data_IF_081653624447
#
_entry.id   IF_081653624447
#
_cell.length_a   1.000
_cell.length_b   1.000
_cell.length_c   1.000
_cell.angle_alpha   90.00
_cell.angle_beta   90.00
_cell.angle_gamma   90.00
#
_symmetry.space_group_name_H-M   'P 1'
#
loop_
_entity.id
_entity.type
_entity.pdbx_description
1 polymer ?
2 polymer ?
3 non-polymer ?
4 non-polymer ?
5 non-polymer ?
6 non-polymer ?
7 water ?
#
# COMPACT_ATOMS: atom_id res chain seq x y z
N UNK A 1 19.11 -16.17 3.39
CA UNK A 1 19.03 -14.70 3.18
C UNK A 1 20.34 -14.00 3.50
N UNK A 2 20.68 -13.01 2.68
CA UNK A 2 21.94 -12.30 2.86
C UNK A 2 21.99 -11.52 4.16
N UNK A 3 20.84 -11.31 4.81
CA UNK A 3 20.78 -10.62 6.10
C UNK A 3 20.71 -11.57 7.28
N UNK A 4 20.81 -12.88 7.04
CA UNK A 4 20.68 -13.84 8.11
C UNK A 4 21.74 -13.70 9.19
N UNK A 5 22.91 -13.16 8.85
CA UNK A 5 23.98 -13.05 9.84
C UNK A 5 23.95 -11.72 10.60
N UNK A 6 23.05 -10.80 10.28
CA UNK A 6 23.01 -9.51 10.95
C UNK A 6 21.96 -9.49 12.06
N UNK A 7 22.32 -8.87 13.18
CA UNK A 7 21.41 -8.72 14.32
C UNK A 7 20.13 -8.00 13.91
N UNK A 8 19.00 -8.45 14.45
CA UNK A 8 17.73 -7.78 14.23
C UNK A 8 17.82 -6.28 14.51
N UNK A 9 18.40 -5.91 15.65
CA UNK A 9 18.47 -4.49 16.01
C UNK A 9 19.33 -3.71 15.02
N UNK A 10 20.41 -4.34 14.52
CA UNK A 10 21.28 -3.69 13.54
C UNK A 10 20.57 -3.48 12.22
N UNK A 11 19.73 -4.46 11.83
CA UNK A 11 18.93 -4.31 10.61
C UNK A 11 17.97 -3.13 10.73
N UNK A 12 17.30 -3.01 11.88
CA UNK A 12 16.37 -1.91 12.07
C UNK A 12 17.12 -0.58 12.08
N UNK A 13 18.27 -0.53 12.75
CA UNK A 13 19.08 0.69 12.76
C UNK A 13 19.50 1.09 11.34
N UNK A 14 19.96 0.12 10.55
CA UNK A 14 20.38 0.43 9.19
C UNK A 14 19.20 0.77 8.28
N UNK A 15 18.01 0.18 8.52
CA UNK A 15 16.84 0.62 7.77
C UNK A 15 16.56 2.10 7.99
N UNK A 16 16.71 2.58 9.22
CA UNK A 16 16.50 4.00 9.52
C UNK A 16 17.56 4.86 8.83
N UNK A 17 18.82 4.41 8.83
CA UNK A 17 19.86 5.13 8.11
C UNK A 17 19.56 5.17 6.61
N UNK A 18 19.15 4.04 6.05
CA UNK A 18 18.85 3.97 4.62
C UNK A 18 17.72 4.94 4.27
N UNK A 19 16.71 5.06 5.13
CA UNK A 19 15.65 6.03 4.89
C UNK A 19 16.20 7.45 4.85
N UNK A 20 17.10 7.79 5.79
CA UNK A 20 17.68 9.13 5.79
C UNK A 20 18.49 9.38 4.53
N UNK A 21 19.14 8.36 4.00
CA UNK A 21 19.93 8.47 2.78
C UNK A 21 19.10 8.27 1.53
N UNK A 22 17.78 8.08 1.67
CA UNK A 22 16.88 7.78 0.56
C UNK A 22 17.40 6.62 -0.28
N UNK A 23 17.85 5.58 0.40
CA UNK A 23 18.29 4.34 -0.23
C UNK A 23 17.24 3.27 0.07
N UNK A 24 16.13 3.34 -0.67
CA UNK A 24 14.96 2.56 -0.30
C UNK A 24 15.10 1.08 -0.65
N UNK A 25 15.84 0.74 -1.70
CA UNK A 25 16.10 -0.67 -1.97
C UNK A 25 16.87 -1.31 -0.81
N UNK A 26 17.92 -0.63 -0.32
CA UNK A 26 18.62 -1.09 0.87
C UNK A 26 17.66 -1.19 2.04
N UNK A 27 16.86 -0.14 2.25
CA UNK A 27 15.93 -0.12 3.37
C UNK A 27 15.01 -1.33 3.34
N UNK A 28 14.49 -1.67 2.15
CA UNK A 28 13.61 -2.82 2.02
C UNK A 28 14.32 -4.12 2.36
N UNK A 29 15.55 -4.29 1.87
CA UNK A 29 16.31 -5.50 2.15
C UNK A 29 16.59 -5.64 3.64
N UNK A 30 16.91 -4.54 4.31
CA UNK A 30 17.13 -4.58 5.75
C UNK A 30 15.86 -5.00 6.47
N UNK A 31 14.71 -4.42 6.09
CA UNK A 31 13.47 -4.74 6.79
C UNK A 31 12.99 -6.16 6.47
N UNK A 32 13.21 -6.63 5.23
CA UNK A 32 12.94 -8.03 4.93
C UNK A 32 13.76 -8.93 5.85
N UNK A 33 15.05 -8.62 6.03
CA UNK A 33 15.86 -9.38 6.96
C UNK A 33 15.31 -9.35 8.37
N UNK A 34 14.86 -8.17 8.82
CA UNK A 34 14.30 -8.07 10.15
C UNK A 34 13.04 -8.93 10.29
N UNK A 35 12.15 -8.87 9.30
CA UNK A 35 10.94 -9.69 9.36
C UNK A 35 11.31 -11.16 9.47
N UNK A 36 12.29 -11.60 8.69
CA UNK A 36 12.66 -13.01 8.63
C UNK A 36 13.31 -13.49 9.91
N UNK A 37 13.63 -12.60 10.85
CA UNK A 37 14.06 -13.05 12.17
C UNK A 37 12.94 -13.78 12.91
N UNK A 38 11.69 -13.58 12.49
CA UNK A 38 10.57 -14.35 13.00
C UNK A 38 9.81 -13.71 14.13
N UNK A 39 10.31 -12.63 14.71
CA UNK A 39 9.58 -11.93 15.76
C UNK A 39 8.58 -10.95 15.14
N UNK A 40 7.50 -10.69 15.88
CA UNK A 40 6.52 -9.70 15.46
C UNK A 40 7.19 -8.33 15.37
N UNK A 41 6.55 -7.43 14.62
CA UNK A 41 7.05 -6.07 14.43
C UNK A 41 6.30 -5.09 15.30
N UNK A 42 7.04 -4.15 15.88
CA UNK A 42 6.43 -3.01 16.58
C UNK A 42 5.79 -2.06 15.57
N UNK A 43 5.04 -1.09 16.10
CA UNK A 43 4.37 -0.12 15.25
C UNK A 43 5.38 0.63 14.37
N UNK A 44 6.47 1.11 14.98
CA UNK A 44 7.48 1.84 14.21
C UNK A 44 8.13 0.94 13.17
N UNK A 45 8.41 -0.32 13.53
CA UNK A 45 9.00 -1.26 12.59
C UNK A 45 8.06 -1.56 11.41
N UNK A 46 6.76 -1.72 11.68
CA UNK A 46 5.81 -1.89 10.59
C UNK A 46 5.86 -0.70 9.64
N UNK A 47 5.99 0.51 10.17
CA UNK A 47 6.02 1.66 9.28
C UNK A 47 7.33 1.77 8.52
N UNK A 48 8.43 1.22 9.06
CA UNK A 48 9.66 1.15 8.30
C UNK A 48 9.51 0.19 7.13
N UNK A 49 8.90 -0.98 7.38
CA UNK A 49 8.66 -1.95 6.33
C UNK A 49 7.82 -1.34 5.21
N UNK A 50 6.75 -0.64 5.60
CA UNK A 50 5.84 -0.04 4.64
C UNK A 50 6.51 1.04 3.82
N UNK A 51 7.21 1.97 4.49
CA UNK A 51 7.90 3.05 3.79
C UNK A 51 8.87 2.50 2.76
N UNK A 52 9.65 1.48 3.15
CA UNK A 52 10.68 0.94 2.27
C UNK A 52 10.08 0.40 0.98
N UNK A 53 9.13 -0.54 1.12
CA UNK A 53 8.60 -1.18 -0.08
C UNK A 53 7.70 -0.24 -0.87
N UNK A 54 7.02 0.70 -0.21
CA UNK A 54 6.19 1.64 -0.95
C UNK A 54 7.04 2.50 -1.89
N UNK A 55 8.22 2.90 -1.43
CA UNK A 55 9.09 3.70 -2.28
C UNK A 55 9.68 2.86 -3.41
N UNK A 56 10.10 1.63 -3.11
CA UNK A 56 10.63 0.76 -4.16
C UNK A 56 9.58 0.52 -5.24
N UNK A 57 8.40 0.05 -4.84
CA UNK A 57 7.37 -0.25 -5.83
C UNK A 57 6.84 1.03 -6.46
N UNK A 58 6.92 2.15 -5.74
CA UNK A 58 6.49 3.42 -6.32
C UNK A 58 7.32 3.82 -7.51
N UNK A 59 8.65 3.66 -7.42
CA UNK A 59 9.49 3.90 -8.56
C UNK A 59 9.22 2.95 -9.72
N UNK A 60 8.97 1.69 -9.41
CA UNK A 60 8.68 0.73 -10.46
C UNK A 60 7.36 1.05 -11.16
N UNK A 61 6.33 1.42 -10.37
CA UNK A 61 5.04 1.75 -10.96
C UNK A 61 5.16 2.98 -11.86
N UNK A 62 5.90 3.98 -11.43
CA UNK A 62 6.07 5.19 -12.24
C UNK A 62 6.77 4.86 -13.55
N UNK A 63 7.82 4.03 -13.50
CA UNK A 63 8.52 3.63 -14.71
C UNK A 63 7.63 2.79 -15.61
N UNK A 64 6.89 1.85 -15.02
CA UNK A 64 5.97 1.03 -15.81
C UNK A 64 4.96 1.90 -16.56
N UNK A 65 4.41 2.92 -15.90
CA UNK A 65 3.43 3.77 -16.55
C UNK A 65 4.04 4.54 -17.71
N UNK A 66 5.26 5.06 -17.54
CA UNK A 66 5.95 5.73 -18.64
C UNK A 66 6.09 4.80 -19.83
N UNK A 67 6.58 3.58 -19.57
CA UNK A 67 6.85 2.64 -20.65
C UNK A 67 5.56 2.14 -21.29
N UNK A 68 4.54 1.88 -20.48
CA UNK A 68 3.26 1.43 -21.01
C UNK A 68 2.65 2.49 -21.93
N UNK A 69 2.78 3.76 -21.57
CA UNK A 69 2.29 4.84 -22.42
C UNK A 69 3.01 4.85 -23.76
N UNK A 70 4.34 4.74 -23.73
CA UNK A 70 5.11 4.71 -24.98
C UNK A 70 4.69 3.51 -25.82
N UNK A 71 4.48 2.37 -25.17
CA UNK A 71 4.10 1.15 -25.88
C UNK A 71 2.74 1.31 -26.54
N UNK A 72 1.78 1.91 -25.82
CA UNK A 72 0.44 2.09 -26.38
C UNK A 72 0.47 3.02 -27.58
N UNK A 73 1.25 4.10 -27.50
CA UNK A 73 1.42 4.98 -28.65
C UNK A 73 2.00 4.21 -29.83
N UNK A 74 3.07 3.45 -29.61
CA UNK A 74 3.69 2.67 -30.68
C UNK A 74 2.66 1.82 -31.42
N UNK A 75 1.59 1.42 -30.76
CA UNK A 75 0.59 0.53 -31.33
C UNK A 75 -0.61 1.28 -31.90
N UNK A 76 -0.50 2.58 -32.13
CA UNK A 76 -1.55 3.35 -32.78
C UNK A 76 -1.38 3.33 -34.30
N UNK A 80 5.13 4.26 -36.61
CA UNK A 80 6.22 3.50 -37.24
C UNK A 80 6.62 2.32 -36.37
N UNK A 81 6.84 1.17 -37.00
CA UNK A 81 7.26 -0.03 -36.29
C UNK A 81 8.71 0.11 -35.85
N UNK A 82 8.97 -0.12 -34.56
CA UNK A 82 10.32 0.02 -34.01
C UNK A 82 10.80 -1.25 -33.31
N UNK A 83 10.16 -2.39 -33.58
CA UNK A 83 10.64 -3.65 -33.07
C UNK A 83 10.11 -3.99 -31.70
N UNK A 84 10.66 -5.04 -31.10
CA UNK A 84 10.14 -5.53 -29.81
C UNK A 84 10.68 -4.84 -28.57
N UNK A 85 11.53 -3.82 -28.73
CA UNK A 85 12.30 -3.32 -27.59
C UNK A 85 11.41 -2.67 -26.53
N UNK A 86 10.42 -1.86 -26.94
CA UNK A 86 9.56 -1.20 -25.97
C UNK A 86 8.82 -2.23 -25.13
N UNK A 87 8.20 -3.21 -25.80
CA UNK A 87 7.51 -4.29 -25.07
C UNK A 87 8.47 -5.04 -24.17
N UNK A 88 9.64 -5.41 -24.69
CA UNK A 88 10.61 -6.16 -23.91
C UNK A 88 10.96 -5.43 -22.62
N UNK A 89 11.24 -4.13 -22.72
CA UNK A 89 11.69 -3.38 -21.56
C UNK A 89 10.53 -3.13 -20.59
N UNK A 90 9.33 -2.86 -21.12
CA UNK A 90 8.16 -2.78 -20.25
C UNK A 90 7.95 -4.09 -19.50
N UNK A 91 8.13 -5.22 -20.20
CA UNK A 91 7.99 -6.52 -19.56
C UNK A 91 9.06 -6.72 -18.48
N UNK A 92 10.27 -6.21 -18.72
CA UNK A 92 11.34 -6.35 -17.73
C UNK A 92 10.97 -5.61 -16.45
N UNK A 93 10.55 -4.35 -16.58
CA UNK A 93 10.15 -3.57 -15.42
C UNK A 93 8.95 -4.21 -14.73
N UNK A 94 7.97 -4.66 -15.53
CA UNK A 94 6.79 -5.32 -14.99
C UNK A 94 7.14 -6.55 -14.18
N UNK A 95 8.05 -7.38 -14.69
CA UNK A 95 8.46 -8.57 -13.97
C UNK A 95 9.14 -8.22 -12.65
N UNK A 96 9.98 -7.19 -12.65
CA UNK A 96 10.62 -6.71 -11.43
C UNK A 96 9.58 -6.25 -10.42
N UNK A 97 8.63 -5.43 -10.88
CA UNK A 97 7.54 -4.97 -10.03
C UNK A 97 6.78 -6.14 -9.43
N UNK A 98 6.40 -7.12 -10.26
CA UNK A 98 5.68 -8.28 -9.74
C UNK A 98 6.50 -9.04 -8.72
N UNK A 99 7.81 -9.08 -8.91
CA UNK A 99 8.67 -9.75 -7.95
C UNK A 99 8.67 -9.08 -6.59
N UNK A 100 8.71 -7.74 -6.59
CA UNK A 100 8.64 -7.00 -5.33
C UNK A 100 7.30 -7.24 -4.64
N UNK A 101 6.20 -7.17 -5.40
CA UNK A 101 4.88 -7.43 -4.84
C UNK A 101 4.82 -8.84 -4.25
N UNK A 102 5.33 -9.83 -4.98
CA UNK A 102 5.34 -11.20 -4.48
C UNK A 102 6.16 -11.31 -3.20
N UNK A 103 7.27 -10.58 -3.12
CA UNK A 103 8.10 -10.62 -1.93
C UNK A 103 7.34 -10.09 -0.72
N UNK A 104 6.68 -8.95 -0.86
CA UNK A 104 5.91 -8.38 0.24
C UNK A 104 4.79 -9.33 0.64
N UNK A 105 4.03 -9.82 -0.35
CA UNK A 105 2.94 -10.73 -0.04
C UNK A 105 3.46 -12.00 0.64
N UNK A 106 4.66 -12.44 0.26
CA UNK A 106 5.25 -13.60 0.91
C UNK A 106 5.58 -13.35 2.37
N UNK A 107 6.08 -12.15 2.69
CA UNK A 107 6.35 -11.82 4.08
C UNK A 107 5.07 -11.76 4.89
N UNK A 108 4.02 -11.19 4.31
CA UNK A 108 2.73 -11.12 5.02
C UNK A 108 2.18 -12.51 5.28
N UNK A 109 2.32 -13.41 4.30
CA UNK A 109 1.81 -14.76 4.45
C UNK A 109 2.71 -15.66 5.29
N UNK A 110 3.99 -15.31 5.44
CA UNK A 110 4.96 -16.15 6.15
C UNK A 110 5.87 -15.25 7.00
N UNK A 111 5.39 -14.81 8.18
CA UNK A 111 4.13 -15.20 8.79
C UNK A 111 3.51 -14.00 9.54
N UNK A 112 3.62 -12.81 8.96
CA UNK A 112 3.22 -11.61 9.69
C UNK A 112 1.73 -11.62 10.03
N UNK A 113 0.88 -11.94 9.06
CA UNK A 113 -0.56 -11.81 9.30
C UNK A 113 -1.02 -12.81 10.34
N UNK A 114 -0.59 -14.07 10.25
CA UNK A 114 -1.14 -15.07 11.15
C UNK A 114 -0.75 -14.84 12.60
N UNK A 115 0.34 -14.12 12.87
CA UNK A 115 0.69 -13.83 14.25
C UNK A 115 0.18 -12.47 14.72
N UNK A 116 -0.42 -11.69 13.84
CA UNK A 116 -0.93 -10.36 14.19
C UNK A 116 -2.32 -10.48 14.81
N UNK A 117 -2.42 -10.23 16.11
CA UNK A 117 -3.68 -10.34 16.82
C UNK A 117 -4.31 -9.00 17.19
N UNK A 118 -3.49 -7.99 17.42
CA UNK A 118 -4.03 -6.68 17.76
C UNK A 118 -4.59 -6.00 16.52
N UNK A 119 -5.64 -5.21 16.71
CA UNK A 119 -6.30 -4.56 15.58
C UNK A 119 -5.32 -3.71 14.78
N UNK A 120 -4.48 -2.94 15.45
CA UNK A 120 -3.57 -2.03 14.75
C UNK A 120 -2.62 -2.81 13.83
N UNK A 121 -2.08 -3.93 14.31
CA UNK A 121 -1.16 -4.70 13.47
C UNK A 121 -1.92 -5.45 12.38
N UNK A 122 -3.03 -6.09 12.75
CA UNK A 122 -3.74 -6.93 11.78
C UNK A 122 -4.31 -6.09 10.63
N UNK A 123 -4.92 -4.94 10.96
CA UNK A 123 -5.46 -4.05 9.92
C UNK A 123 -4.33 -3.52 9.05
N UNK A 124 -3.21 -3.12 9.66
CA UNK A 124 -2.07 -2.64 8.91
C UNK A 124 -1.62 -3.67 7.87
N UNK A 125 -1.48 -4.93 8.29
CA UNK A 125 -0.95 -5.95 7.37
C UNK A 125 -1.98 -6.31 6.31
N UNK A 126 -3.26 -6.39 6.67
CA UNK A 126 -4.28 -6.74 5.69
C UNK A 126 -4.44 -5.62 4.67
N UNK A 127 -4.33 -4.36 5.11
CA UNK A 127 -4.31 -3.25 4.16
C UNK A 127 -3.13 -3.39 3.20
N UNK A 128 -1.95 -3.70 3.74
CA UNK A 128 -0.78 -3.90 2.89
C UNK A 128 -1.03 -5.02 1.88
N UNK A 129 -1.65 -6.12 2.32
CA UNK A 129 -1.96 -7.19 1.40
C UNK A 129 -2.85 -6.70 0.27
N UNK A 130 -3.90 -5.94 0.61
CA UNK A 130 -4.74 -5.35 -0.43
C UNK A 130 -3.96 -4.44 -1.36
N UNK A 131 -3.07 -3.61 -0.78
CA UNK A 131 -2.29 -2.67 -1.60
C UNK A 131 -1.44 -3.41 -2.63
N UNK A 132 -0.74 -4.46 -2.22
CA UNK A 132 0.21 -5.07 -3.15
C UNK A 132 -0.49 -5.98 -4.14
N UNK A 133 -1.65 -6.55 -3.81
CA UNK A 133 -2.48 -7.17 -4.84
C UNK A 133 -3.02 -6.11 -5.80
N UNK A 134 -3.34 -4.92 -5.30
CA UNK A 134 -3.78 -3.83 -6.18
C UNK A 134 -2.67 -3.45 -7.17
N UNK A 135 -1.43 -3.34 -6.71
CA UNK A 135 -0.34 -3.02 -7.63
C UNK A 135 -0.15 -4.14 -8.66
N UNK A 136 -0.32 -5.40 -8.25
CA UNK A 136 -0.33 -6.48 -9.22
C UNK A 136 -1.48 -6.30 -10.22
N UNK A 137 -2.65 -5.89 -9.73
CA UNK A 137 -3.80 -5.72 -10.62
C UNK A 137 -3.56 -4.62 -11.64
N UNK A 138 -2.80 -3.58 -11.27
CA UNK A 138 -2.56 -2.47 -12.17
C UNK A 138 -1.89 -2.92 -13.47
N UNK A 139 -1.09 -3.99 -13.42
CA UNK A 139 -0.36 -4.47 -14.58
C UNK A 139 -0.90 -5.79 -15.10
N UNK A 140 -1.92 -6.35 -14.47
CA UNK A 140 -2.44 -7.65 -14.87
C UNK A 140 -3.35 -7.51 -16.08
N UNK A 141 -3.32 -8.53 -16.95
CA UNK A 141 -4.14 -8.53 -18.16
C UNK A 141 -4.90 -9.84 -18.26
N UNK A 142 -6.16 -9.83 -17.81
CA UNK A 142 -7.13 -10.83 -18.20
C UNK A 142 -7.24 -12.10 -17.37
N UNK A 143 -6.26 -13.00 -17.51
CA UNK A 143 -6.48 -14.40 -17.13
C UNK A 143 -6.59 -14.56 -15.61
N UNK A 144 -5.59 -14.12 -14.87
CA UNK A 144 -5.67 -14.06 -13.41
C UNK A 144 -5.99 -12.67 -12.92
N UNK A 145 -6.24 -11.72 -13.83
CA UNK A 145 -6.60 -10.37 -13.42
C UNK A 145 -7.81 -10.38 -12.48
N UNK A 146 -8.84 -11.16 -12.83
CA UNK A 146 -10.02 -11.21 -11.97
C UNK A 146 -9.68 -11.77 -10.59
N UNK A 147 -8.87 -12.83 -10.54
CA UNK A 147 -8.54 -13.43 -9.25
C UNK A 147 -7.63 -12.51 -8.44
N UNK A 148 -6.72 -11.79 -9.11
CA UNK A 148 -5.87 -10.82 -8.41
C UNK A 148 -6.74 -9.71 -7.81
N UNK A 149 -7.70 -9.22 -8.57
CA UNK A 149 -8.59 -8.17 -8.09
C UNK A 149 -9.39 -8.66 -6.88
N UNK A 150 -9.88 -9.89 -6.95
CA UNK A 150 -10.64 -10.43 -5.83
C UNK A 150 -9.77 -10.63 -4.59
N UNK A 151 -8.50 -10.99 -4.79
CA UNK A 151 -7.60 -11.10 -3.65
C UNK A 151 -7.39 -9.76 -2.97
N UNK A 152 -7.22 -8.69 -3.76
CA UNK A 152 -7.12 -7.35 -3.18
C UNK A 152 -8.40 -7.02 -2.43
N UNK A 153 -9.55 -7.22 -3.08
CA UNK A 153 -10.83 -6.91 -2.46
C UNK A 153 -11.01 -7.65 -1.14
N UNK A 154 -10.69 -8.95 -1.12
CA UNK A 154 -10.88 -9.75 0.09
C UNK A 154 -10.03 -9.23 1.23
N UNK A 155 -8.76 -8.91 0.95
CA UNK A 155 -7.87 -8.42 2.00
C UNK A 155 -8.36 -7.07 2.54
N UNK A 156 -8.70 -6.14 1.63
CA UNK A 156 -9.24 -4.86 2.07
C UNK A 156 -10.50 -5.05 2.90
N UNK A 157 -11.37 -5.98 2.50
CA UNK A 157 -12.65 -6.15 3.18
C UNK A 157 -12.45 -6.68 4.59
N UNK A 158 -11.56 -7.67 4.77
CA UNK A 158 -11.29 -8.17 6.12
C UNK A 158 -10.70 -7.05 6.98
N UNK A 159 -9.80 -6.25 6.41
CA UNK A 159 -9.24 -5.13 7.15
C UNK A 159 -10.32 -4.14 7.55
N UNK A 160 -11.26 -3.86 6.63
CA UNK A 160 -12.34 -2.93 6.92
C UNK A 160 -13.22 -3.43 8.05
N UNK A 161 -13.58 -4.72 8.00
CA UNK A 161 -14.45 -5.29 9.02
C UNK A 161 -13.82 -5.15 10.40
N UNK A 162 -12.52 -5.44 10.53
CA UNK A 162 -11.85 -5.32 11.81
C UNK A 162 -11.79 -3.86 12.23
N UNK A 163 -11.42 -2.96 11.31
CA UNK A 163 -11.22 -1.56 11.67
C UNK A 163 -12.52 -0.93 12.14
N UNK A 164 -13.64 -1.30 11.55
CA UNK A 164 -14.91 -0.72 11.97
C UNK A 164 -15.35 -1.26 13.32
N UNK A 165 -14.96 -2.49 13.66
CA UNK A 165 -15.31 -3.07 14.96
C UNK A 165 -14.42 -2.56 16.07
N UNK A 166 -13.12 -2.40 15.78
CA UNK A 166 -12.11 -2.23 16.82
C UNK A 166 -11.45 -0.86 16.89
N UNK A 167 -11.69 0.02 15.94
CA UNK A 167 -11.00 1.29 15.84
C UNK A 167 -11.98 2.44 15.78
N UNK A 168 -11.64 3.60 16.35
CA UNK A 168 -12.50 4.77 16.19
C UNK A 168 -12.42 5.30 14.78
N UNK A 169 -13.44 6.07 14.34
CA UNK A 169 -13.47 6.50 12.93
C UNK A 169 -12.33 7.44 12.55
N UNK A 170 -11.64 8.04 13.51
CA UNK A 170 -10.51 8.92 13.21
C UNK A 170 -9.17 8.20 13.24
N UNK A 171 -9.13 6.92 13.60
CA UNK A 171 -7.87 6.21 13.66
C UNK A 171 -7.14 6.33 12.31
N UNK A 172 -5.90 6.82 12.31
CA UNK A 172 -5.21 7.00 11.01
C UNK A 172 -5.07 5.74 10.19
N UNK A 173 -4.88 4.58 10.82
CA UNK A 173 -4.79 3.34 10.06
C UNK A 173 -6.13 3.07 9.38
N UNK A 174 -7.22 3.18 10.14
CA UNK A 174 -8.56 3.01 9.57
C UNK A 174 -8.79 3.98 8.42
N UNK A 175 -8.37 5.24 8.58
CA UNK A 175 -8.56 6.25 7.53
C UNK A 175 -7.75 5.92 6.29
N UNK A 176 -6.47 5.54 6.46
CA UNK A 176 -5.65 5.20 5.31
C UNK A 176 -6.13 3.97 4.58
N UNK A 177 -6.66 2.99 5.33
CA UNK A 177 -7.28 1.83 4.70
C UNK A 177 -8.47 2.23 3.85
N UNK A 178 -9.37 3.04 4.41
CA UNK A 178 -10.55 3.47 3.67
C UNK A 178 -10.16 4.26 2.43
N UNK A 179 -9.17 5.15 2.56
CA UNK A 179 -8.66 5.89 1.41
C UNK A 179 -8.23 4.95 0.28
N UNK A 180 -7.36 3.98 0.61
CA UNK A 180 -6.81 3.11 -0.43
C UNK A 180 -7.88 2.17 -1.00
N UNK A 181 -8.78 1.66 -0.14
CA UNK A 181 -9.87 0.82 -0.63
C UNK A 181 -10.79 1.61 -1.55
N UNK A 182 -11.03 2.89 -1.23
CA UNK A 182 -11.83 3.72 -2.12
C UNK A 182 -11.16 3.84 -3.49
N UNK A 183 -9.84 4.01 -3.52
CA UNK A 183 -9.12 4.12 -4.78
C UNK A 183 -9.16 2.78 -5.52
N UNK A 184 -9.07 1.67 -4.79
CA UNK A 184 -9.29 0.37 -5.39
C UNK A 184 -10.62 0.33 -6.15
N UNK A 185 -11.69 0.78 -5.50
CA UNK A 185 -13.00 0.77 -6.15
C UNK A 185 -12.98 1.63 -7.41
N UNK A 186 -12.36 2.82 -7.33
CA UNK A 186 -12.42 3.76 -8.43
C UNK A 186 -11.54 3.33 -9.60
N UNK A 187 -10.31 2.90 -9.31
CA UNK A 187 -9.29 2.68 -10.33
C UNK A 187 -9.20 1.24 -10.82
N UNK A 188 -9.52 0.26 -9.97
CA UNK A 188 -9.30 -1.15 -10.27
C UNK A 188 -10.62 -1.87 -10.55
N UNK A 189 -11.63 -1.64 -9.69
CA UNK A 189 -12.85 -2.42 -9.72
C UNK A 189 -13.95 -1.79 -10.57
N UNK A 190 -13.68 -0.67 -11.24
CA UNK A 190 -14.68 -0.01 -12.09
C UNK A 190 -15.95 0.31 -11.30
N UNK A 191 -15.79 0.73 -10.05
CA UNK A 191 -16.90 1.02 -9.16
C UNK A 191 -16.76 2.43 -8.58
N UNK A 192 -16.83 3.45 -9.44
CA UNK A 192 -16.66 4.82 -8.93
C UNK A 192 -17.70 5.24 -7.91
N UNK A 193 -18.94 4.76 -8.02
CA UNK A 193 -19.94 5.15 -7.04
C UNK A 193 -19.61 4.58 -5.66
N UNK A 194 -19.14 3.33 -5.62
CA UNK A 194 -18.70 2.75 -4.34
C UNK A 194 -17.51 3.53 -3.78
N UNK A 195 -16.58 3.91 -4.65
CA UNK A 195 -15.44 4.72 -4.22
C UNK A 195 -15.89 6.03 -3.57
N UNK A 196 -16.82 6.72 -4.22
CA UNK A 196 -17.29 8.02 -3.72
C UNK A 196 -18.04 7.85 -2.41
N UNK A 197 -18.92 6.86 -2.34
CA UNK A 197 -19.69 6.62 -1.12
C UNK A 197 -18.77 6.31 0.05
N UNK A 198 -17.79 5.43 -0.17
CA UNK A 198 -16.87 5.09 0.91
C UNK A 198 -16.08 6.31 1.37
N UNK A 199 -15.57 7.11 0.44
CA UNK A 199 -14.79 8.26 0.82
C UNK A 199 -15.62 9.28 1.59
N UNK A 200 -16.86 9.49 1.15
CA UNK A 200 -17.71 10.49 1.80
C UNK A 200 -18.13 10.03 3.20
N UNK A 201 -18.53 8.76 3.34
CA UNK A 201 -18.93 8.26 4.65
C UNK A 201 -17.75 8.23 5.61
N UNK A 202 -16.58 7.81 5.13
CA UNK A 202 -15.38 7.81 5.97
C UNK A 202 -15.07 9.22 6.45
N UNK A 203 -15.12 10.19 5.54
CA UNK A 203 -14.81 11.57 5.89
C UNK A 203 -15.80 12.10 6.93
N UNK A 204 -17.09 11.87 6.70
CA UNK A 204 -18.11 12.43 7.58
C UNK A 204 -18.05 11.81 8.97
N UNK A 205 -17.83 10.49 9.06
CA UNK A 205 -17.75 9.85 10.37
C UNK A 205 -16.48 10.26 11.11
N UNK A 206 -15.40 10.55 10.39
CA UNK A 206 -14.21 11.05 11.05
C UNK A 206 -14.44 12.47 11.56
N UNK A 207 -15.06 13.32 10.73
CA UNK A 207 -15.37 14.69 11.13
C UNK A 207 -16.05 14.73 12.49
N UNK A 208 -17.06 13.87 12.68
CA UNK A 208 -17.87 13.86 13.88
C UNK A 208 -17.12 13.33 15.10
N UNK A 209 -15.95 12.73 14.92
CA UNK A 209 -15.15 12.17 16.00
C UNK A 209 -13.94 13.01 16.34
N UNK A 210 -13.66 14.08 15.57
CA UNK A 210 -12.47 14.87 15.79
C UNK A 210 -12.45 15.52 17.16
N UNK A 211 -13.62 15.86 17.70
CA UNK A 211 -13.69 16.55 18.97
C UNK A 211 -13.08 15.75 20.12
N UNK A 212 -12.92 14.43 19.95
CA UNK A 212 -12.37 13.58 20.99
C UNK A 212 -10.84 13.60 21.06
N UNK A 213 -10.18 14.22 20.09
CA UNK A 213 -8.76 14.06 19.85
C UNK A 213 -7.93 15.19 20.44
N UNK A 214 -6.70 14.86 20.79
CA UNK A 214 -5.69 15.85 21.11
C UNK A 214 -5.27 16.61 19.86
N UNK A 215 -4.50 17.68 20.06
CA UNK A 215 -4.01 18.47 18.93
C UNK A 215 -3.17 17.62 17.99
N UNK A 216 -2.29 16.79 18.52
CA UNK A 216 -1.43 15.98 17.66
C UNK A 216 -2.24 14.93 16.92
N UNK A 217 -3.16 14.24 17.60
CA UNK A 217 -4.00 13.26 16.93
C UNK A 217 -4.90 13.92 15.90
N UNK A 218 -5.45 15.09 16.24
CA UNK A 218 -6.24 15.86 15.29
C UNK A 218 -5.46 16.13 14.01
N UNK A 219 -4.18 16.49 14.13
CA UNK A 219 -3.36 16.72 12.95
C UNK A 219 -3.16 15.44 12.13
N UNK A 220 -2.88 14.32 12.81
CA UNK A 220 -2.71 13.05 12.10
C UNK A 220 -3.95 12.69 11.30
N UNK A 221 -5.13 12.82 11.91
CA UNK A 221 -6.37 12.40 11.26
C UNK A 221 -6.77 13.35 10.14
N UNK A 222 -6.66 14.66 10.36
CA UNK A 222 -7.11 15.61 9.34
C UNK A 222 -6.21 15.56 8.11
N UNK A 223 -4.94 15.19 8.28
CA UNK A 223 -4.07 15.05 7.11
C UNK A 223 -4.61 13.99 6.16
N UNK A 224 -5.03 12.84 6.69
CA UNK A 224 -5.55 11.80 5.82
C UNK A 224 -6.95 12.15 5.33
N UNK A 225 -7.76 12.81 6.17
CA UNK A 225 -9.07 13.25 5.72
C UNK A 225 -8.96 14.17 4.51
N UNK A 226 -7.91 15.00 4.46
CA UNK A 226 -7.73 15.89 3.31
C UNK A 226 -7.50 15.09 2.02
N UNK A 227 -6.84 13.94 2.11
CA UNK A 227 -6.66 13.09 0.93
C UNK A 227 -8.00 12.52 0.45
N UNK A 228 -8.87 12.13 1.39
CA UNK A 228 -10.21 11.73 1.00
C UNK A 228 -10.92 12.85 0.27
N UNK A 229 -10.82 14.07 0.80
CA UNK A 229 -11.50 15.20 0.15
C UNK A 229 -10.87 15.52 -1.20
N UNK A 230 -9.54 15.42 -1.30
CA UNK A 230 -8.88 15.65 -2.59
C UNK A 230 -9.41 14.69 -3.65
N UNK A 231 -9.61 13.43 -3.28
CA UNK A 231 -10.14 12.46 -4.23
C UNK A 231 -11.59 12.79 -4.58
N UNK A 232 -12.42 13.11 -3.58
CA UNK A 232 -13.80 13.47 -3.86
C UNK A 232 -13.88 14.67 -4.80
N UNK A 233 -12.93 15.60 -4.69
CA UNK A 233 -12.89 16.74 -5.59
C UNK A 233 -12.56 16.30 -7.01
N UNK A 234 -11.62 15.35 -7.15
CA UNK A 234 -11.31 14.82 -8.47
C UNK A 234 -12.49 14.03 -9.05
N UNK A 235 -13.24 13.33 -8.20
CA UNK A 235 -14.20 12.35 -8.67
C UNK A 235 -15.60 12.91 -8.87
N UNK A 236 -15.90 14.08 -8.34
CA UNK A 236 -17.25 14.63 -8.40
C UNK A 236 -17.21 16.07 -8.91
N UNK B 4 -5.37 11.49 -11.50
CA UNK B 4 -4.66 10.51 -10.69
C UNK B 4 -5.14 10.58 -9.25
N UNK B 5 -5.67 9.46 -8.75
CA UNK B 5 -6.22 9.41 -7.41
C UNK B 5 -5.11 9.29 -6.36
N UNK B 6 -5.37 9.87 -5.20
CA UNK B 6 -4.40 9.88 -4.11
C UNK B 6 -4.55 8.66 -3.21
N UNK B 8 -2.49 6.62 0.27
CA UNK B 8 -1.70 6.99 1.43
C UNK B 8 -0.23 7.07 1.05
N UNK B 9 0.43 8.15 1.44
CA UNK B 9 1.82 8.37 1.03
C UNK B 9 2.79 7.91 2.12
#
# INVERSE_FOLDING_TARGET
>A
GAMGSMERASLIQKAKLAEQAERYEDMAAFMKGAVEKGEELSCEERNLLSVAYKNVVGGQRAAWRVLSSIEQKSNEEGSEEKGPEVREYREKVETELQGVCDTVLGLLDSHLIKEAGDAESRVFYLKMKGDYYRYLAEVATGDDKKRIIDSARSAYQEAMDISKKEMPPTNPIRLGLALNFSVFHYEIANSPEEAISLAKTTFDEAMADLHTLSEDSYKDSTLIMQLLRDNLTLWT
>B
XVISSNXLRGRS
#
